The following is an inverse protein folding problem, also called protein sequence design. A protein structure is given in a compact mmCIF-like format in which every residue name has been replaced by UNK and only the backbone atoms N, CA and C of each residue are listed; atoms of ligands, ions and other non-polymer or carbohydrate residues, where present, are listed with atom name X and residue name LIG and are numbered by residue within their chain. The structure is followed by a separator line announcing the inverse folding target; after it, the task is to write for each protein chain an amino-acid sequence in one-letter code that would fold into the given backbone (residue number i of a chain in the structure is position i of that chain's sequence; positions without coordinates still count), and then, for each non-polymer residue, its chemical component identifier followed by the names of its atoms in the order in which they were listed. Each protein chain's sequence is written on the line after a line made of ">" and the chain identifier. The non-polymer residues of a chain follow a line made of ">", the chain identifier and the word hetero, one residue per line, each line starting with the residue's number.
data_IF_564544422255
#
_entry.id   IF_564544422255
#
_cell.length_a   1.000
_cell.length_b   1.000
_cell.length_c   1.000
_cell.angle_alpha   90.00
_cell.angle_beta   90.00
_cell.angle_gamma   90.00
#
_symmetry.space_group_name_H-M   'P 1'
#
loop_
_entity.id
_entity.type
_entity.pdbx_description
1 polymer ?
#
# COMPACT_ATOMS: atom_id res chain seq x y z
N UNK A 1 -54.64 29.34 -41.34
CA UNK A 1 -53.62 30.27 -41.20
C UNK A 1 -52.87 30.10 -39.76
N UNK A 2 -53.62 29.66 -38.59
CA UNK A 2 -53.54 29.45 -37.35
C UNK A 2 -52.39 27.78 -37.27
N UNK A 3 -52.55 26.69 -37.94
CA UNK A 3 -51.78 26.20 -37.89
C UNK A 3 -50.53 25.80 -38.47
N UNK A 4 -50.16 26.66 -39.35
CA UNK A 4 -49.07 27.03 -40.08
C UNK A 4 -48.19 27.95 -38.93
N UNK A 5 -48.63 28.66 -38.35
CA UNK A 5 -48.41 29.31 -37.41
C UNK A 5 -47.87 28.24 -36.31
N UNK A 6 -48.05 27.40 -35.52
CA UNK A 6 -48.27 26.43 -34.78
C UNK A 6 -46.90 25.76 -35.27
N UNK A 7 -46.84 24.88 -36.36
CA UNK A 7 -45.78 24.75 -36.83
C UNK A 7 -44.48 25.55 -36.86
N UNK A 8 -44.60 26.89 -37.15
CA UNK A 8 -43.40 27.54 -37.42
C UNK A 8 -42.61 27.40 -35.68
N UNK A 9 -43.76 27.54 -35.05
CA UNK A 9 -43.23 27.59 -33.65
C UNK A 9 -43.06 26.43 -32.85
N UNK A 10 -43.67 25.39 -33.18
CA UNK A 10 -42.81 24.20 -32.90
C UNK A 10 -41.50 23.93 -33.34
N UNK A 11 -41.37 24.03 -34.40
CA UNK A 11 -39.90 24.40 -35.25
C UNK A 11 -38.64 24.88 -34.30
N UNK A 12 -38.98 26.54 -34.16
CA UNK A 12 -38.62 27.44 -33.30
C UNK A 12 -37.94 26.72 -32.02
N UNK A 13 -39.11 26.73 -31.22
CA UNK A 13 -38.61 25.69 -29.62
C UNK A 13 -37.90 24.65 -30.08
N UNK A 14 -38.11 23.76 -31.20
CA UNK A 14 -37.31 22.68 -31.42
C UNK A 14 -35.82 23.16 -31.43
N UNK A 15 -35.52 24.10 -32.19
CA UNK A 15 -34.36 24.24 -32.85
C UNK A 15 -33.65 24.87 -31.83
N UNK A 16 -34.12 25.72 -30.58
CA UNK A 16 -33.51 26.58 -29.73
C UNK A 16 -32.94 25.87 -28.90
N UNK A 17 -33.97 24.67 -28.35
CA UNK A 17 -33.62 23.28 -27.50
C UNK A 17 -32.56 22.89 -27.46
N UNK A 18 -31.85 22.86 -29.05
CA UNK A 18 -30.94 21.86 -29.58
C UNK A 18 -29.58 22.96 -29.47
N UNK A 19 -29.82 24.40 -29.37
CA UNK A 19 -28.80 25.12 -29.41
C UNK A 19 -28.45 25.15 -28.09
N UNK A 20 -29.27 25.43 -27.04
CA UNK A 20 -28.78 25.25 -25.82
C UNK A 20 -27.45 24.17 -25.28
N UNK A 21 -28.63 22.47 -25.61
CA UNK A 21 -27.75 21.42 -25.27
C UNK A 21 -26.65 21.27 -26.08
N UNK A 22 -26.29 21.84 -27.28
CA UNK A 22 -24.66 21.89 -27.83
C UNK A 22 -24.28 22.92 -27.04
N UNK A 23 -25.13 24.30 -26.95
CA UNK A 23 -23.73 25.27 -25.95
C UNK A 23 -23.15 24.71 -24.39
N UNK A 24 -24.46 24.22 -24.00
CA UNK A 24 -23.83 23.25 -22.73
C UNK A 24 -22.83 22.21 -22.64
N UNK A 25 -23.29 21.28 -23.63
CA UNK A 25 -21.82 20.30 -24.02
C UNK A 25 -21.00 20.42 -24.57
N UNK A 26 -20.60 21.57 -25.64
CA UNK A 26 -19.43 22.37 -25.86
C UNK A 26 -18.81 23.10 -24.49
N UNK A 27 -18.99 23.94 -23.38
CA UNK A 27 -18.74 24.16 -21.99
C UNK A 27 -18.34 23.20 -21.43
N UNK A 28 -18.39 21.71 -21.27
CA UNK A 28 -18.48 21.06 -20.82
C UNK A 28 -17.02 20.40 -21.42
N UNK A 29 -16.76 20.30 -22.67
CA UNK A 29 -15.78 19.81 -23.32
C UNK A 29 -14.73 20.98 -23.15
N UNK A 30 -14.73 22.21 -22.98
CA UNK A 30 -13.86 23.29 -23.24
C UNK A 30 -12.96 23.40 -21.71
N UNK A 31 -14.21 22.85 -20.95
CA UNK A 31 -13.58 22.88 -19.23
C UNK A 31 -12.44 21.59 -19.10
N UNK A 32 -12.47 20.51 -19.94
CA UNK A 32 -12.14 19.30 -19.95
C UNK A 32 -10.87 19.25 -20.06
N UNK A 33 -10.42 20.18 -22.04
CA UNK A 33 -9.27 20.93 -22.29
C UNK A 33 -8.56 21.78 -21.52
N UNK A 34 -9.36 22.42 -21.24
CA UNK A 34 -8.48 23.56 -20.26
C UNK A 34 -8.07 23.02 -18.87
N UNK A 35 -8.57 21.85 -18.29
CA UNK A 35 -8.00 21.60 -16.92
C UNK A 35 -6.70 20.37 -17.41
N UNK A 36 -6.94 19.61 -18.75
CA UNK A 36 -5.45 19.46 -19.71
C UNK A 36 -4.31 20.25 -19.49
N UNK A 37 -4.88 21.90 -20.29
CA UNK A 37 -3.40 22.34 -20.33
C UNK A 37 -2.87 22.82 -19.05
N UNK A 38 -3.90 23.05 -18.01
CA UNK A 38 -3.34 23.62 -16.51
C UNK A 38 -2.22 22.74 -15.94
N UNK A 39 -2.52 20.98 -16.25
CA UNK A 39 -1.92 20.29 -15.79
C UNK A 39 -0.33 20.29 -16.69
N UNK A 40 -0.33 20.27 -17.74
CA UNK A 40 0.71 20.14 -18.43
C UNK A 40 1.60 21.65 -18.32
N UNK A 41 1.23 22.92 -18.01
CA UNK A 41 2.01 24.08 -17.49
C UNK A 41 2.25 23.84 -16.33
N UNK A 42 1.82 23.21 -15.37
CA UNK A 42 2.41 22.50 -14.25
C UNK A 42 2.95 21.48 -14.09
N UNK A 43 3.00 20.85 -14.95
CA UNK A 43 4.27 19.97 -15.08
C UNK A 43 5.37 20.13 -15.74
N UNK A 44 5.15 21.28 -16.34
CA UNK A 44 6.15 21.88 -17.09
C UNK A 44 7.46 23.00 -16.37
N UNK A 45 6.35 23.32 -15.10
CA UNK A 45 7.08 24.54 -14.24
C UNK A 45 7.69 23.85 -12.93
N UNK A 46 7.05 22.29 -12.88
CA UNK A 46 7.88 21.63 -12.08
C UNK A 46 9.34 21.15 -12.77
N UNK A 47 9.19 20.40 -13.52
CA UNK A 47 10.50 19.63 -14.25
C UNK A 47 11.38 21.03 -14.73
N UNK A 48 11.14 22.20 -15.11
CA UNK A 48 12.08 23.43 -14.92
C UNK A 48 12.59 23.42 -13.70
N UNK A 49 11.80 23.78 -12.33
CA UNK A 49 12.33 23.97 -11.26
C UNK A 49 13.15 22.43 -11.06
N UNK A 50 12.66 21.42 -10.81
CA UNK A 50 14.08 19.98 -11.07
C UNK A 50 15.09 20.10 -11.67
N UNK A 51 14.88 20.93 -12.75
CA UNK A 51 16.20 21.36 -14.06
C UNK A 51 17.27 22.61 -13.29
N UNK A 52 16.84 23.60 -12.81
CA UNK A 52 17.64 24.18 -11.92
C UNK A 52 17.87 24.31 -11.28
N UNK A 53 17.69 23.20 -9.74
CA UNK A 53 18.10 22.68 -8.86
C UNK A 53 19.41 21.94 -9.15
N UNK A 54 18.94 20.55 -10.48
CA UNK A 54 20.50 20.16 -10.61
C UNK A 54 21.26 20.81 -11.00
N UNK A 55 21.14 22.14 -11.90
CA UNK A 55 22.04 23.08 -12.48
C UNK A 55 22.77 23.63 -11.21
N UNK A 56 22.01 23.67 -10.32
CA UNK A 56 22.73 24.58 -8.91
C UNK A 56 23.48 23.90 -8.07
N UNK A 57 23.38 22.53 -8.10
CA UNK A 57 24.32 21.33 -7.55
C UNK A 57 25.71 21.47 -7.31
N UNK A 58 26.28 21.39 -8.66
CA UNK A 58 27.89 21.53 -8.72
C UNK A 58 28.26 22.71 -8.56
N UNK A 59 27.55 23.99 -8.86
CA UNK A 59 28.09 25.41 -8.57
C UNK A 59 28.11 25.32 -7.03
N UNK A 60 27.61 25.18 -6.11
CA UNK A 60 27.63 24.89 -4.70
C UNK A 60 28.48 23.61 -4.00
N UNK A 61 28.83 22.64 -4.95
CA UNK A 61 29.82 21.29 -4.46
C UNK A 61 31.37 22.06 -5.21
N UNK A 62 31.64 23.12 -6.52
CA UNK A 62 32.51 23.51 -6.66
C UNK A 62 32.87 24.96 -5.28
N UNK A 63 31.80 25.51 -5.39
CA UNK A 63 32.26 26.93 -3.84
C UNK A 63 32.74 26.52 -2.82
N UNK A 64 32.19 24.85 -2.52
CA UNK A 64 32.15 24.50 -1.08
C UNK A 64 34.05 23.95 -1.00
N UNK A 65 34.28 22.99 -2.32
CA UNK A 65 35.42 23.03 -2.36
C UNK A 65 36.71 23.59 -2.70
N UNK A 66 36.54 25.34 -2.95
CA UNK A 66 36.96 26.37 -2.51
C UNK A 66 37.37 26.86 -1.71
N UNK A 67 36.37 26.37 -0.74
CA UNK A 67 36.58 26.90 1.08
C UNK A 67 38.01 26.52 1.61
N UNK A 68 38.15 27.68 2.63
CA UNK A 68 39.46 26.87 3.77
C UNK A 68 39.39 25.22 4.04
N UNK A 69 40.46 24.54 4.34
CA UNK A 69 40.30 23.44 4.73
C UNK A 69 39.67 22.97 6.29
N UNK A 70 39.25 24.41 6.71
CA UNK A 70 38.46 23.67 8.20
C UNK A 70 37.46 24.09 7.68
N UNK A 71 36.42 25.01 6.74
CA UNK A 71 35.46 25.11 6.34
C UNK A 71 34.97 23.51 6.17
N UNK A 72 35.81 23.05 4.79
CA UNK A 72 35.13 22.05 4.74
C UNK A 72 35.00 21.01 5.43
N UNK A 73 36.06 20.67 6.53
CA UNK A 73 35.92 19.64 7.41
C UNK A 73 34.75 20.10 8.04
N UNK A 74 34.23 21.21 8.56
CA UNK A 74 33.22 21.16 9.60
C UNK A 74 31.85 20.94 8.76
N UNK A 75 32.19 21.53 7.31
CA UNK A 75 30.50 21.06 6.03
C UNK A 75 30.59 19.24 6.31
N UNK A 76 31.52 18.81 6.00
CA UNK A 76 31.53 17.19 5.84
C UNK A 76 31.13 16.84 7.30
N UNK A 77 31.35 17.33 8.25
CA UNK A 77 30.86 16.87 9.55
C UNK A 77 29.78 16.97 9.84
N UNK A 78 29.30 18.13 9.82
CA UNK A 78 27.58 18.22 9.70
C UNK A 78 27.08 17.62 8.96
N UNK A 79 26.90 17.28 7.62
CA UNK A 79 26.52 16.19 6.84
C UNK A 79 27.04 15.32 7.18
N UNK A 80 27.53 14.29 7.41
CA UNK A 80 27.64 13.02 8.15
C UNK A 80 27.01 12.70 9.49
N UNK A 81 27.01 13.76 10.57
CA UNK A 81 26.88 13.45 12.10
C UNK A 81 24.75 13.70 11.57
N UNK A 82 24.56 14.75 10.27
CA UNK A 82 22.72 14.46 10.17
C UNK A 82 22.28 13.75 9.44
N UNK A 83 23.01 12.57 8.74
CA UNK A 83 23.20 11.61 7.95
C UNK A 83 23.12 10.30 8.87
N UNK A 84 23.96 10.44 9.65
CA UNK A 84 23.98 9.28 10.88
C UNK A 84 22.84 9.16 11.78
N UNK A 85 22.22 10.49 12.16
CA UNK A 85 21.42 10.56 13.39
C UNK A 85 19.95 10.09 12.37
N UNK A 86 19.54 10.48 11.26
CA UNK A 86 18.57 10.34 10.47
C UNK A 86 18.81 8.66 9.82
N UNK A 87 19.57 8.31 9.72
CA UNK A 87 19.48 6.35 9.49
C UNK A 87 19.54 5.95 10.44
N UNK A 88 20.06 6.54 11.56
CA UNK A 88 20.15 5.44 13.16
C UNK A 88 18.38 5.42 13.66
N UNK A 89 17.88 6.85 13.13
CA UNK A 89 16.23 6.95 13.33
C UNK A 89 15.64 5.72 12.59
N UNK A 90 15.81 5.69 11.49
CA UNK A 90 15.14 5.21 10.74
C UNK A 90 15.42 3.41 10.78
N UNK A 91 16.60 3.14 11.40
CA UNK A 91 16.92 1.48 11.69
C UNK A 91 16.33 1.42 12.88
N UNK A 92 16.39 2.06 13.66
CA UNK A 92 15.41 2.09 15.00
C UNK A 92 13.99 1.39 15.25
N UNK A 93 13.56 2.75 13.90
CA UNK A 93 11.96 2.29 13.60
C UNK A 93 11.74 1.02 13.11
N UNK A 94 12.33 0.85 12.07
CA UNK A 94 12.35 -0.43 11.08
C UNK A 94 12.52 -1.78 12.41
N UNK A 95 13.15 -1.73 13.17
CA UNK A 95 13.60 -2.81 14.51
C UNK A 95 12.58 -2.64 14.97
N UNK A 96 11.86 -1.65 15.49
CA UNK A 96 10.89 -1.67 16.46
C UNK A 96 9.61 -2.22 15.98
N UNK A 97 9.30 -2.53 14.69
CA UNK A 97 7.86 -2.32 14.03
C UNK A 97 8.16 -3.89 13.36
N UNK A 98 9.43 -4.43 13.26
CA UNK A 98 9.65 -5.67 12.83
C UNK A 98 9.44 -6.64 14.59
N UNK A 99 9.90 -5.94 15.35
CA UNK A 99 9.80 -6.96 16.89
C UNK A 99 8.12 -7.03 16.78
N UNK A 100 7.39 -5.55 17.05
CA UNK A 100 6.04 -5.98 17.09
C UNK A 100 5.55 -6.97 16.22
N UNK A 101 5.90 -6.53 15.07
CA UNK A 101 5.45 -7.68 14.31
C UNK A 101 5.74 -9.06 14.38
N UNK A 102 6.78 -9.65 14.98
CA UNK A 102 7.30 -10.99 15.13
C UNK A 102 6.37 -11.48 16.46
N UNK A 103 6.33 -10.86 17.11
CA UNK A 103 5.25 -10.91 18.42
C UNK A 103 3.76 -11.30 17.56
N UNK A 104 3.15 -10.24 17.39
CA UNK A 104 2.12 -10.59 16.38
C UNK A 104 2.15 -11.92 15.77
N UNK A 105 2.89 -12.09 14.99
CA UNK A 105 3.41 -13.52 13.97
C UNK A 105 3.46 -15.01 14.92
N UNK A 106 4.04 -15.04 15.99
CA UNK A 106 4.69 -15.98 16.97
C UNK A 106 3.34 -16.23 17.21
N UNK A 107 2.42 -15.38 18.06
CA UNK A 107 1.11 -15.53 18.32
C UNK A 107 0.20 -16.35 17.54
N UNK A 108 0.27 -16.49 16.50
CA UNK A 108 -0.28 -17.04 15.56
C UNK A 108 0.26 -18.19 15.01
N UNK A 109 1.77 -18.76 15.14
CA UNK A 109 2.20 -19.80 15.08
C UNK A 109 1.59 -20.90 16.41
N UNK A 110 2.16 -19.85 17.95
CA UNK A 110 1.94 -20.79 18.84
C UNK A 110 0.70 -21.69 18.73
N UNK A 111 -0.31 -20.30 18.75
CA UNK A 111 -1.81 -21.00 18.77
C UNK A 111 -2.60 -22.37 17.42
N UNK A 112 -1.51 -21.91 16.78
CA UNK A 112 -1.30 -23.00 15.59
C UNK A 112 -0.66 -24.66 15.44
N UNK A 113 0.12 -24.33 16.41
CA UNK A 113 1.05 -25.38 16.97
C UNK A 113 0.34 -26.03 18.33
N UNK A 114 -0.38 -25.20 19.04
CA UNK A 114 -0.93 -25.89 20.07
C UNK A 114 -2.33 -27.07 19.89
N UNK A 115 -2.74 -26.05 18.83
CA UNK A 115 -4.23 -27.15 17.61
C UNK A 115 -3.78 -28.39 17.15
N UNK A 116 -2.63 -28.38 17.05
CA UNK A 116 -2.11 -29.16 15.22
C UNK A 116 -1.62 -30.38 16.62
N UNK A 117 -0.92 -30.16 17.61
CA UNK A 117 -0.11 -31.04 18.13
C UNK A 117 -0.36 -31.27 19.40
N UNK A 118 -0.85 -30.20 20.28
CA UNK A 118 -0.87 -30.18 21.91
C UNK A 118 -2.26 -30.61 22.31
N UNK A 119 -3.57 -30.23 21.86
CA UNK A 119 -4.07 -30.61 22.29
C UNK A 119 -5.70 -30.57 21.09
N UNK A 120 -5.84 -31.76 19.89
CA UNK A 120 -6.78 -30.84 18.81
C UNK A 120 -8.18 -30.69 19.65
N UNK A 121 -8.40 -30.93 20.96
CA UNK A 121 -9.75 -31.12 21.36
C UNK A 121 -9.55 -29.37 22.38
N UNK A 122 -8.53 -28.77 22.07
CA UNK A 122 -8.47 -27.76 22.37
C UNK A 122 -10.10 -26.70 22.32
N UNK A 123 -10.33 -26.63 23.99
CA UNK A 123 -11.71 -25.51 24.65
C UNK A 123 -12.08 -24.55 23.04
N UNK A 124 -12.71 -24.35 22.86
CA UNK A 124 -13.87 -23.97 21.27
C UNK A 124 -13.65 -22.17 22.14
N UNK A 125 -13.54 -21.80 23.24
CA UNK A 125 -13.25 -20.42 23.62
C UNK A 125 -11.79 -19.92 23.69
N UNK A 126 -11.00 -21.01 24.34
CA UNK A 126 -9.98 -20.67 23.97
C UNK A 126 -9.12 -20.15 22.16
N UNK A 127 -10.00 -20.98 21.77
CA UNK A 127 -9.48 -21.05 20.07
C UNK A 127 -9.80 -19.92 19.35
N UNK A 128 -11.17 -19.24 19.96
CA UNK A 128 -11.45 -18.07 19.55
C UNK A 128 -11.13 -16.64 20.35
N UNK A 129 -10.45 -16.80 21.73
CA UNK A 129 -9.24 -15.92 22.29
C UNK A 129 -8.19 -15.82 21.32
N UNK A 130 -7.59 -16.99 21.03
CA UNK A 130 -6.46 -16.61 20.30
C UNK A 130 -6.52 -16.36 19.24
N UNK A 131 -7.73 -16.48 18.27
CA UNK A 131 -8.08 -15.67 16.76
C UNK A 131 -8.14 -14.42 16.87
N UNK A 132 -8.92 -14.38 17.99
CA UNK A 132 -9.77 -12.75 18.03
C UNK A 132 -8.28 -11.48 18.72
N UNK A 133 -7.16 -12.22 19.04
CA UNK A 133 -6.20 -11.80 19.72
C UNK A 133 -4.89 -11.51 18.68
N UNK A 134 -4.83 -12.81 17.78
CA UNK A 134 -4.25 -12.42 16.84
C UNK A 134 -4.91 -11.60 15.54
N UNK A 135 -5.99 -11.53 15.56
CA UNK A 135 -6.63 -10.91 14.28
C UNK A 135 -6.43 -9.19 14.90
N UNK A 136 -6.60 -8.99 16.12
CA UNK A 136 -6.37 -7.48 16.70
C UNK A 136 -4.82 -6.67 16.48
N UNK A 137 -3.95 -7.52 16.41
CA UNK A 137 -2.37 -7.57 16.28
C UNK A 137 -2.27 -7.69 15.37
N UNK A 138 -2.98 -8.27 14.28
CA UNK A 138 -2.55 -8.12 12.67
C UNK A 138 -2.83 -6.86 12.07
N UNK A 139 -4.03 -6.29 12.68
CA UNK A 139 -4.61 -4.84 12.30
C UNK A 139 -3.83 -3.87 12.91
N UNK A 140 -3.43 -3.64 13.60
CA UNK A 140 -2.75 -2.64 13.70
C UNK A 140 -0.89 -2.64 13.37
N UNK A 141 -0.62 -4.00 13.50
CA UNK A 141 1.12 -4.26 12.97
C UNK A 141 1.22 -4.88 11.91
N UNK A 142 0.08 -5.60 11.19
CA UNK A 142 0.20 -6.55 9.70
C UNK A 142 0.25 -5.71 8.59
N UNK A 143 1.18 -5.87 7.89
CA UNK A 143 1.37 -5.36 6.39
C UNK A 143 -0.12 -5.69 5.56
N UNK A 144 -0.50 -5.19 4.50
CA UNK A 144 -1.27 -5.24 3.61
C UNK A 144 -1.40 -6.57 2.95
N UNK A 145 -0.15 -7.17 2.81
CA UNK A 145 -0.31 -8.71 2.12
C UNK A 145 -0.31 -9.64 3.34
N UNK A 146 -0.16 -9.14 4.49
CA UNK A 146 -0.79 -10.73 5.76
C UNK A 146 -2.26 -10.10 5.57
N UNK A 147 -2.91 -8.75 5.81
CA UNK A 147 -4.15 -8.78 6.48
C UNK A 147 -5.11 -9.52 4.91
N UNK A 148 -4.41 -9.31 3.60
CA UNK A 148 -5.09 -10.18 2.53
C UNK A 148 -5.24 -11.55 2.44
N UNK A 149 -4.11 -12.15 2.91
CA UNK A 149 -3.42 -13.44 3.42
C UNK A 149 -5.02 -13.73 4.09
N UNK A 150 -4.74 -13.36 5.35
CA UNK A 150 -5.66 -13.55 6.58
C UNK A 150 -7.37 -13.81 6.04
N UNK A 151 -7.88 -12.59 5.38
CA UNK A 151 -9.04 -12.76 4.94
C UNK A 151 -9.35 -14.13 4.06
N UNK A 152 -8.03 -14.02 2.59
CA UNK A 152 -8.43 -15.23 1.91
C UNK A 152 -8.27 -16.47 2.96
N UNK A 153 -7.25 -16.43 4.26
CA UNK A 153 -7.81 -17.86 5.08
C UNK A 153 -9.55 -18.04 5.46
N UNK A 154 -9.61 -17.02 5.65
CA UNK A 154 -11.14 -16.55 6.48
C UNK A 154 -12.36 -17.14 5.85
N UNK A 155 -12.26 -16.45 4.53
CA UNK A 155 -13.65 -17.01 3.52
C UNK A 155 -13.34 -18.36 2.87
N UNK A 156 -11.95 -18.82 3.06
CA UNK A 156 -11.97 -20.16 2.57
C UNK A 156 -12.35 -21.42 3.41
N UNK A 157 -11.81 -20.66 4.65
CA UNK A 157 -12.64 -21.65 5.70
C UNK A 157 -14.12 -21.83 5.80
N UNK A 158 -14.69 -20.79 5.75
CA UNK A 158 -16.42 -20.89 5.60
C UNK A 158 -16.85 -21.04 4.52
N UNK A 159 -16.34 -21.05 2.72
CA UNK A 159 -16.89 -21.43 1.64
C UNK A 159 -16.41 -22.49 1.86
N UNK A 160 -15.57 -23.43 2.18
CA UNK A 160 -15.06 -25.03 2.22
C UNK A 160 -14.29 -25.30 3.31
N UNK A 161 -15.48 -25.59 4.60
CA UNK A 161 -14.78 -26.27 5.69
C UNK A 161 -14.88 -27.69 5.55
N UNK A 162 -14.90 -28.49 4.99
CA UNK A 162 -14.20 -29.81 4.55
C UNK A 162 -12.94 -29.89 4.15
N UNK A 163 -12.26 -29.22 3.37
CA UNK A 163 -11.43 -29.12 2.66
C UNK A 163 -9.87 -29.03 3.35
N UNK A 164 -9.70 -29.60 3.76
CA UNK A 164 -8.25 -29.93 4.83
C UNK A 164 -7.10 -29.44 3.77
N UNK A 165 -7.05 -30.13 2.57
CA UNK A 165 -5.93 -29.60 1.27
C UNK A 165 -5.73 -27.87 1.10
N UNK A 166 -7.10 -27.29 1.13
CA UNK A 166 -6.80 -26.23 0.73
C UNK A 166 -6.78 -25.61 1.76
N UNK A 167 -7.18 -25.88 2.85
CA UNK A 167 -7.14 -25.35 4.21
C UNK A 167 -5.38 -24.83 4.94
N UNK A 168 -4.71 -26.13 4.68
CA UNK A 168 -2.97 -26.08 4.85
C UNK A 168 -2.79 -25.52 3.75
N UNK A 169 -3.09 -25.17 2.55
CA UNK A 169 -2.51 -24.40 1.51
C UNK A 169 -2.95 -22.72 1.59
N UNK A 170 -3.63 -22.26 2.14
CA UNK A 170 -3.97 -20.89 2.81
C UNK A 170 -3.23 -20.80 3.86
N UNK A 171 -3.33 -21.36 4.48
CA UNK A 171 -2.34 -21.37 5.76
C UNK A 171 -1.05 -21.09 5.43
N UNK A 172 -0.37 -21.88 4.80
CA UNK A 172 0.99 -21.61 4.15
C UNK A 172 1.28 -20.01 2.80
N UNK A 173 0.21 -19.67 2.22
CA UNK A 173 0.03 -18.59 2.08
C UNK A 173 0.52 -17.53 3.12
N UNK A 174 -0.73 -17.68 3.99
CA UNK A 174 -0.43 -16.92 5.33
C UNK A 174 0.64 -16.49 6.41
N UNK A 175 1.50 -17.89 6.38
CA UNK A 175 2.57 -18.08 6.79
C UNK A 175 3.63 -17.46 5.58
N UNK A 176 4.15 -17.72 4.47
CA UNK A 176 4.79 -16.71 3.79
C UNK A 176 4.72 -15.41 3.26
N UNK A 177 3.22 -14.88 3.77
CA UNK A 177 2.76 -13.85 3.89
C UNK A 177 3.51 -12.70 5.23
N UNK A 178 3.34 -13.46 6.09
CA UNK A 178 4.02 -13.14 7.64
C UNK A 178 5.91 -13.44 7.86
N UNK A 179 6.58 -14.38 6.89
CA UNK A 179 7.54 -13.83 6.27
C UNK A 179 8.69 -13.12 6.09
N UNK A 180 7.88 -12.53 4.77
CA UNK A 180 8.21 -11.87 3.90
C UNK A 180 7.69 -10.68 4.55
N UNK A 181 6.90 -10.34 5.38
CA UNK A 181 6.71 -8.98 6.34
C UNK A 181 8.01 -8.81 6.87
N UNK A 182 8.11 -9.77 7.51
CA UNK A 182 9.47 -9.66 9.03
C UNK A 182 10.41 -9.82 7.47
N UNK A 183 11.05 -9.82 6.23
CA UNK A 183 12.28 -9.46 5.46
C UNK A 183 12.82 -11.04 5.07
N UNK A 184 12.00 -11.99 5.56
CA UNK A 184 12.31 -13.23 5.28
C UNK A 184 12.15 -13.94 3.79
N UNK A 185 12.62 -14.70 2.91
CA UNK A 185 12.20 -14.87 1.37
C UNK A 185 11.02 -16.13 1.92
N UNK A 186 10.24 -16.05 0.84
CA UNK A 186 8.99 -17.33 1.24
C UNK A 186 10.03 -18.47 0.43
N UNK A 187 8.68 -19.63 1.20
CA UNK A 187 9.37 -20.89 1.27
C UNK A 187 8.49 -21.50 -0.11
N UNK A 188 9.14 -22.32 -0.92
CA UNK A 188 8.36 -23.16 -1.93
C UNK A 188 7.72 -23.69 -1.26
N UNK A 189 6.09 -24.17 -1.96
CA UNK A 189 4.87 -24.67 -2.06
C UNK A 189 5.34 -26.33 -1.45
N UNK A 190 4.37 -26.19 -0.52
CA UNK A 190 4.43 -27.58 0.24
C UNK A 190 5.46 -28.14 1.55
N UNK A 191 6.33 -26.90 1.53
CA UNK A 191 7.91 -27.13 2.60
C UNK A 191 7.38 -26.78 3.98
N UNK A 192 6.05 -25.89 3.96
CA UNK A 192 6.00 -25.43 5.70
C UNK A 192 4.90 -26.12 5.37
N UNK A 193 3.91 -26.80 5.12
CA UNK A 193 3.04 -28.00 5.30
C UNK A 193 3.96 -29.54 5.51
N UNK A 194 5.08 -29.67 5.16
CA UNK A 194 5.79 -30.93 5.19
C UNK A 194 6.43 -30.75 6.71
N UNK A 195 6.38 -29.54 6.94
CA UNK A 195 7.72 -29.42 8.54
C UNK A 195 6.39 -29.39 9.35
N UNK A 196 4.78 -29.22 9.29
CA UNK A 196 4.16 -29.12 10.28
C UNK A 196 3.51 -30.59 10.44
N UNK A 197 3.19 -30.56 9.23
CA UNK A 197 2.86 -32.62 8.91
C UNK A 197 3.45 -34.01 9.93
N UNK A 198 5.13 -33.40 9.76
CA UNK A 198 5.92 -34.48 9.99
C UNK A 198 6.03 -34.81 11.74
N UNK A 199 4.97 -34.22 12.59
CA UNK A 199 5.37 -34.22 13.74
C UNK A 199 3.94 -35.31 14.50
N UNK A 200 4.35 -36.57 13.53
CA UNK A 200 3.19 -37.67 13.70
C UNK A 200 4.41 -38.58 14.45
#
# INVERSE_FOLDING_TARGET
>A
MESKKNMILVIVIGSFGVMLVLSIVQQFISWGIFKYLLNIVAFVFVISGILEIIILIPNIIEYVLNLDSVFKVAIVTGVVSIAGVVYSAYMKRKEYLSEKRKDAYLLFLRFMYELMIINPDMDKKRIIKNINKFQSSILLWGSPSVIRAWNTFKQNNTDNPQDTEKTLHYIEILINAMRTDLGVNKVKENEIIKTITKLK
#
